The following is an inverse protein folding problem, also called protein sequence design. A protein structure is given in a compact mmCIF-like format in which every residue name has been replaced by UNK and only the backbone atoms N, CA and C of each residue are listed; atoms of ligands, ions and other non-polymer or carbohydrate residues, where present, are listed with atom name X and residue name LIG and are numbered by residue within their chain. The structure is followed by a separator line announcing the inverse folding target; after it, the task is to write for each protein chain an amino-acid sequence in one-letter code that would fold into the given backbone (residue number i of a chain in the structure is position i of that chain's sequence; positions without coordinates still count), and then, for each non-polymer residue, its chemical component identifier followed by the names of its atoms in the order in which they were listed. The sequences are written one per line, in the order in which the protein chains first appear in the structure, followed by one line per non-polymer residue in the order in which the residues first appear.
data_IF_209021102915
#
_entry.id   IF_209021102915
#
_cell.length_a   1.000
_cell.length_b   1.000
_cell.length_c   1.000
_cell.angle_alpha   90.00
_cell.angle_beta   90.00
_cell.angle_gamma   90.00
#
_symmetry.space_group_name_H-M   'P 1'
#
loop_
_entity.id
_entity.type
_entity.pdbx_description
1 polymer ?
#
# COMPACT_ATOMS: atom_id res chain seq x y z
N UNK A 1 -11.16 1.78 124.13
CA UNK A 1 -11.04 2.06 122.89
C UNK A 1 -10.19 2.42 121.70
N UNK A 2 -9.87 1.54 120.86
CA UNK A 2 -8.86 1.85 119.81
C UNK A 2 -9.54 1.65 118.62
N UNK A 3 -9.25 2.45 117.33
CA UNK A 3 -9.76 2.50 116.64
C UNK A 3 -8.80 1.69 115.32
N UNK A 4 -10.43 1.36 114.45
CA UNK A 4 -10.06 0.35 113.49
C UNK A 4 -9.68 1.59 112.27
N UNK A 5 -8.54 1.71 111.96
CA UNK A 5 -8.23 2.82 110.19
C UNK A 5 -7.72 2.41 109.60
N UNK A 6 -7.35 0.88 109.08
CA UNK A 6 -6.94 -0.16 108.42
C UNK A 6 -7.81 -0.56 107.61
N UNK A 7 -9.01 -0.55 107.37
CA UNK A 7 -9.61 -1.19 106.11
C UNK A 7 -10.05 0.11 105.12
N UNK A 8 -10.10 1.08 105.32
CA UNK A 8 -10.16 2.54 104.33
C UNK A 8 -9.10 2.79 103.59
N UNK A 9 -8.00 2.27 103.99
CA UNK A 9 -6.88 2.86 102.60
C UNK A 9 -6.59 1.65 101.93
N UNK A 10 -6.65 0.58 102.43
CA UNK A 10 -6.65 -0.42 100.96
C UNK A 10 -7.48 -0.66 99.81
N UNK A 11 -9.16 0.16 100.09
CA UNK A 11 -9.58 0.71 99.05
C UNK A 11 -9.18 1.94 98.13
N UNK A 12 -8.65 2.60 98.51
CA UNK A 12 -8.23 3.49 98.17
C UNK A 12 -7.10 3.59 97.05
N UNK A 13 -6.28 2.56 97.71
CA UNK A 13 -4.82 2.00 96.86
C UNK A 13 -5.65 1.20 95.45
N UNK A 14 -6.07 0.69 95.89
CA UNK A 14 -6.56 -0.28 94.45
C UNK A 14 -7.43 0.43 93.46
N UNK A 15 -8.31 1.19 93.63
CA UNK A 15 -8.87 2.29 93.20
C UNK A 15 -7.74 3.04 92.36
N UNK A 16 -7.11 3.87 92.82
CA UNK A 16 -5.81 4.41 92.79
C UNK A 16 -5.08 3.74 91.36
N UNK A 17 -4.57 2.76 92.08
CA UNK A 17 -3.78 1.93 90.65
C UNK A 17 -4.48 1.72 89.56
N UNK A 18 -5.71 1.01 89.78
CA UNK A 18 -6.63 1.09 88.64
C UNK A 18 -7.27 2.17 87.76
N UNK A 19 -6.97 4.00 88.37
CA UNK A 19 -7.00 4.71 87.53
C UNK A 19 -5.56 4.85 86.66
N UNK A 20 -4.50 5.07 87.48
CA UNK A 20 -3.21 5.13 86.93
C UNK A 20 -3.14 4.19 85.62
N UNK A 21 -3.23 2.97 85.89
CA UNK A 21 -3.40 1.82 84.89
C UNK A 21 -4.22 2.17 83.24
N UNK A 22 -5.18 2.45 83.51
CA UNK A 22 -6.07 3.26 83.00
C UNK A 22 -5.77 4.65 82.00
N UNK A 23 -5.00 5.01 82.84
CA UNK A 23 -4.15 6.24 82.07
C UNK A 23 -3.12 6.07 81.13
N UNK A 24 -2.38 5.15 81.59
CA UNK A 24 -1.70 4.36 80.73
C UNK A 24 -2.16 3.87 79.34
N UNK A 25 -2.61 3.01 79.67
CA UNK A 25 -3.84 2.43 78.38
C UNK A 25 -4.37 3.83 77.73
N UNK A 26 -4.75 4.33 78.37
CA UNK A 26 -5.45 5.19 77.37
C UNK A 26 -4.71 6.70 76.37
N UNK A 27 -3.32 6.76 77.26
CA UNK A 27 -2.06 7.35 76.88
C UNK A 27 -1.43 6.54 75.53
N UNK A 28 -1.59 5.22 75.98
CA UNK A 28 -0.69 4.50 74.79
C UNK A 28 -1.47 3.84 73.63
N UNK A 29 -2.81 4.19 73.42
CA UNK A 29 -4.05 3.95 72.27
C UNK A 29 -4.18 5.59 71.98
N UNK A 30 -3.99 6.70 72.97
CA UNK A 30 -3.50 8.07 71.92
C UNK A 30 -2.52 7.88 71.52
N UNK A 31 -0.78 7.45 71.44
CA UNK A 31 -0.18 7.28 70.82
C UNK A 31 -0.42 6.36 69.50
N UNK A 32 -1.11 5.09 69.59
CA UNK A 32 -1.09 4.33 68.32
C UNK A 32 -2.22 5.24 67.41
N UNK A 33 -3.16 5.66 68.05
CA UNK A 33 -3.89 6.67 66.77
C UNK A 33 -2.81 8.01 66.55
N UNK A 34 -2.41 8.64 67.17
CA UNK A 34 -1.45 9.61 66.54
C UNK A 34 -0.10 8.46 65.41
N UNK A 35 0.21 7.80 65.77
CA UNK A 35 1.19 7.15 64.69
C UNK A 35 0.37 6.44 63.74
N UNK A 36 -0.71 5.89 63.76
CA UNK A 36 -1.95 5.35 62.56
C UNK A 36 -2.17 6.70 61.77
N UNK A 37 -2.57 8.15 62.38
CA UNK A 37 -2.57 9.01 62.01
C UNK A 37 -1.75 9.65 60.49
N UNK A 38 -0.33 9.66 61.52
CA UNK A 38 0.62 9.99 60.69
C UNK A 38 0.87 8.86 59.30
N UNK A 39 1.09 7.73 59.43
CA UNK A 39 0.81 6.68 58.42
C UNK A 39 -0.15 6.37 57.81
N UNK A 40 -1.26 6.83 58.02
CA UNK A 40 -2.45 7.27 56.89
C UNK A 40 -1.84 8.73 55.76
N UNK A 41 -1.97 9.83 56.89
CA UNK A 41 -1.27 10.86 56.38
C UNK A 41 0.02 10.70 54.92
N UNK A 42 1.18 9.66 55.30
CA UNK A 42 2.27 9.31 54.42
C UNK A 42 1.53 8.76 53.42
N UNK A 43 0.68 7.74 53.38
CA UNK A 43 0.30 6.98 52.15
C UNK A 43 -0.61 8.13 51.36
N UNK A 44 -1.39 8.58 52.02
CA UNK A 44 -2.09 9.63 51.28
C UNK A 44 -1.06 10.49 50.14
N UNK A 45 -0.58 10.84 50.84
CA UNK A 45 0.91 12.05 50.23
C UNK A 45 1.55 11.21 48.47
N UNK A 46 1.75 9.71 49.43
CA UNK A 46 2.48 8.93 48.34
C UNK A 46 1.48 8.45 47.31
N UNK A 47 0.22 8.28 47.74
CA UNK A 47 -1.16 8.42 46.57
C UNK A 47 -0.79 9.09 45.73
N UNK A 48 -0.84 10.61 45.90
CA UNK A 48 -1.29 11.70 45.24
C UNK A 48 -0.04 11.84 44.41
N UNK A 49 1.13 11.80 44.80
CA UNK A 49 2.44 11.65 44.03
C UNK A 49 2.52 10.62 42.49
N UNK A 50 1.81 9.76 43.17
CA UNK A 50 1.89 8.71 42.07
C UNK A 50 0.52 8.78 41.36
N UNK A 51 -0.33 9.40 41.65
CA UNK A 51 -1.41 10.10 40.89
C UNK A 51 -0.89 11.37 39.78
N UNK A 52 -0.45 11.98 40.53
CA UNK A 52 0.41 13.15 39.49
C UNK A 52 1.31 12.95 38.66
N UNK A 53 2.06 11.41 39.02
CA UNK A 53 2.91 11.37 37.73
C UNK A 53 2.81 10.50 36.91
N UNK A 54 1.40 10.00 37.19
CA UNK A 54 0.70 8.82 36.17
C UNK A 54 -0.07 10.01 35.50
N UNK A 55 -0.49 11.37 35.72
CA UNK A 55 -0.94 12.17 34.68
C UNK A 55 -0.45 12.82 33.98
N UNK A 56 0.78 13.05 34.55
CA UNK A 56 2.26 13.78 33.66
C UNK A 56 2.09 12.65 32.45
N UNK A 57 2.22 11.71 32.93
CA UNK A 57 2.88 10.63 32.03
C UNK A 57 1.78 10.44 30.21
N UNK A 58 0.23 10.45 31.13
CA UNK A 58 -0.67 10.92 30.05
C UNK A 58 -0.25 11.79 28.86
N UNK A 59 -0.51 12.93 30.10
CA UNK A 59 0.03 14.09 29.06
C UNK A 59 1.18 14.56 28.08
N UNK A 60 2.27 13.43 28.38
CA UNK A 60 3.13 12.89 27.29
C UNK A 60 3.11 12.23 26.37
N UNK A 61 1.96 11.19 26.52
CA UNK A 61 1.58 9.71 25.46
C UNK A 61 0.69 10.63 24.48
N UNK A 62 -0.20 11.58 24.95
CA UNK A 62 -1.16 12.31 24.11
C UNK A 62 -0.38 13.29 23.35
N UNK A 63 -0.08 14.10 23.81
CA UNK A 63 1.50 15.24 23.02
C UNK A 63 2.26 13.91 21.95
N UNK A 64 2.63 12.65 22.29
CA UNK A 64 3.03 11.81 21.30
C UNK A 64 2.33 11.61 20.23
N UNK A 65 0.71 10.44 20.97
CA UNK A 65 0.37 10.28 19.88
C UNK A 65 -0.32 11.76 18.33
N UNK A 66 -0.66 12.74 19.18
CA UNK A 66 -0.68 13.97 17.96
C UNK A 66 0.31 14.39 16.96
N UNK A 67 1.45 14.21 17.55
CA UNK A 67 2.46 14.45 16.85
C UNK A 67 2.38 13.42 15.91
N UNK A 68 2.44 11.74 16.27
CA UNK A 68 2.55 10.94 15.17
C UNK A 68 1.32 11.13 14.19
N UNK A 69 -0.07 11.29 14.66
CA UNK A 69 -1.09 11.57 13.77
C UNK A 69 -0.55 12.67 12.85
N UNK A 70 -0.38 14.16 12.92
CA UNK A 70 0.64 14.93 12.11
C UNK A 70 1.53 14.43 10.84
N UNK A 71 2.18 13.57 11.14
CA UNK A 71 3.54 12.67 10.15
C UNK A 71 2.75 11.59 9.40
N UNK A 72 1.98 11.15 10.33
CA UNK A 72 1.05 10.01 9.42
C UNK A 72 0.31 11.06 8.21
N UNK A 73 -0.41 11.66 8.87
CA UNK A 73 -1.19 13.04 7.72
C UNK A 73 -0.43 13.41 7.04
N UNK A 74 0.56 13.56 6.90
CA UNK A 74 1.79 14.20 6.09
C UNK A 74 1.92 13.56 4.81
N UNK A 75 2.76 11.97 5.35
CA UNK A 75 2.94 10.97 4.62
C UNK A 75 2.13 10.53 3.78
N UNK A 76 0.31 10.77 4.15
CA UNK A 76 -0.88 10.02 3.49
C UNK A 76 -0.96 11.41 2.41
N UNK A 77 -0.61 12.15 2.39
CA UNK A 77 -0.63 13.63 1.38
C UNK A 77 0.92 13.63 0.46
N UNK A 78 1.65 13.01 0.99
CA UNK A 78 2.59 13.14 -0.21
C UNK A 78 2.38 11.66 -0.88
N UNK A 79 2.21 10.82 -0.09
CA UNK A 79 1.81 9.45 -0.99
C UNK A 79 0.57 9.78 -2.21
N UNK A 80 -0.16 10.70 -1.75
CA UNK A 80 -1.19 10.64 -2.82
C UNK A 80 -0.71 12.13 -3.86
N UNK A 81 0.32 12.63 -3.65
CA UNK A 81 0.28 13.40 -4.68
C UNK A 81 1.58 12.44 -5.53
N UNK A 82 2.38 11.77 -4.97
CA UNK A 82 2.77 10.58 -6.07
C UNK A 82 2.50 10.05 -6.75
N UNK A 83 0.97 9.70 -6.15
CA UNK A 83 0.16 8.69 -7.16
C UNK A 83 -0.61 9.63 -8.11
N UNK A 84 -0.37 10.83 -7.96
CA UNK A 84 -1.11 11.78 -8.64
C UNK A 84 -0.43 11.89 -9.65
N UNK A 85 0.71 12.78 -9.43
CA UNK A 85 1.95 12.84 -10.65
C UNK A 85 2.13 11.28 -11.68
N UNK A 86 2.22 10.28 -11.15
CA UNK A 86 2.32 8.89 -11.70
C UNK A 86 1.23 8.58 -12.75
N UNK A 87 -0.13 9.36 -12.15
CA UNK A 87 -1.71 9.02 -12.90
C UNK A 87 -1.33 10.05 -13.98
N UNK A 88 -0.81 11.41 -13.45
CA UNK A 88 -0.60 12.11 -14.86
C UNK A 88 0.29 11.75 -15.92
N UNK A 89 1.46 11.12 -15.38
CA UNK A 89 2.66 10.62 -16.36
C UNK A 89 1.81 9.43 -17.48
N UNK A 90 1.43 9.04 -16.77
CA UNK A 90 0.74 7.77 -17.76
C UNK A 90 -0.54 8.71 -18.67
N UNK A 91 -1.48 9.18 -18.10
CA UNK A 91 -2.10 9.38 -18.89
C UNK A 91 -1.67 10.62 -20.08
N UNK A 92 -0.56 11.55 -19.77
CA UNK A 92 -0.02 11.89 -20.76
C UNK A 92 0.74 11.04 -21.85
N UNK A 93 1.56 9.87 -21.28
CA UNK A 93 2.10 9.10 -22.49
C UNK A 93 0.66 8.40 -23.27
N UNK A 94 -0.39 7.75 -22.74
CA UNK A 94 -1.48 7.44 -23.47
C UNK A 94 -1.96 8.38 -24.33
N UNK A 95 -2.08 9.90 -23.90
CA UNK A 95 -2.16 10.75 -24.71
C UNK A 95 -1.38 10.93 -26.34
N UNK A 96 0.23 11.43 -25.84
CA UNK A 96 0.82 10.74 -26.72
C UNK A 96 1.02 9.89 -28.02
N UNK A 97 0.55 8.45 -27.24
CA UNK A 97 0.74 7.19 -28.34
C UNK A 97 -0.51 6.94 -28.71
N UNK A 98 -1.95 7.88 -28.22
CA UNK A 98 -3.09 7.98 -28.88
C UNK A 98 -3.09 8.99 -30.23
N UNK A 99 -2.60 10.41 -30.22
CA UNK A 99 -2.17 11.13 -31.02
C UNK A 99 -1.13 10.58 -31.97
N UNK A 100 -0.01 9.73 -31.78
CA UNK A 100 0.62 8.84 -32.83
C UNK A 100 0.58 7.88 -33.69
N UNK A 101 -1.12 7.34 -33.25
CA UNK A 101 -1.78 6.24 -34.03
C UNK A 101 -2.58 7.43 -34.71
N UNK A 102 -3.06 8.40 -34.47
CA UNK A 102 -3.85 9.00 -35.02
C UNK A 102 -3.21 9.40 -36.05
N UNK A 103 -1.95 10.06 -35.80
CA UNK A 103 -1.13 10.67 -36.91
C UNK A 103 -1.05 9.76 -38.00
N UNK A 104 -0.75 8.28 -37.72
CA UNK A 104 -0.13 6.74 -38.24
C UNK A 104 -1.01 6.46 -38.96
N UNK A 105 -2.23 6.83 -38.67
CA UNK A 105 -3.70 6.37 -39.42
C UNK A 105 -4.23 7.17 -40.43
N UNK A 106 -4.06 8.69 -40.21
CA UNK A 106 -4.10 9.70 -41.18
C UNK A 106 -3.73 9.40 -42.08
N UNK A 107 -1.71 9.72 -42.02
CA UNK A 107 -0.56 9.32 -43.23
C UNK A 107 -0.72 8.02 -43.94
N UNK A 108 -1.12 7.02 -43.25
CA UNK A 108 -1.82 5.99 -44.06
C UNK A 108 -3.12 6.29 -45.20
N UNK A 109 -4.09 7.07 -44.34
CA UNK A 109 -5.79 7.23 -45.60
C UNK A 109 -5.06 7.91 -46.70
N UNK A 110 -3.76 9.25 -46.22
CA UNK A 110 -3.24 10.03 -47.44
C UNK A 110 -2.87 9.43 -48.28
N UNK A 111 -1.79 9.00 -48.14
CA UNK A 111 -0.98 7.66 -48.98
C UNK A 111 -2.10 6.68 -49.52
N UNK A 112 -2.88 6.23 -49.08
CA UNK A 112 -3.88 5.40 -49.88
C UNK A 112 -4.95 6.34 -51.22
N UNK A 113 -5.03 7.22 -50.32
CA UNK A 113 -5.86 8.12 -51.27
C UNK A 113 -5.12 8.46 -52.82
N UNK A 114 -3.33 8.99 -52.54
CA UNK A 114 -2.60 9.30 -53.18
C UNK A 114 -2.12 7.91 -53.96
N UNK A 115 -2.31 6.70 -53.73
CA UNK A 115 -2.28 5.71 -54.68
C UNK A 115 -3.22 4.96 -55.34
N UNK A 116 -4.34 5.86 -55.12
CA UNK A 116 -5.62 5.51 -55.93
C UNK A 116 -5.50 6.54 -57.03
N UNK A 117 -4.76 8.05 -57.26
CA UNK A 117 -4.89 8.40 -58.07
C UNK A 117 -3.53 8.19 -59.26
N UNK A 118 -2.86 7.47 -58.81
CA UNK A 118 -1.75 6.66 -59.51
C UNK A 118 -1.86 5.47 -60.45
N UNK A 119 -2.89 4.74 -59.85
CA UNK A 119 -3.56 3.69 -60.74
C UNK A 119 -4.01 4.04 -62.20
N UNK A 120 -2.92 4.52 -63.35
CA UNK A 120 -3.12 4.35 -64.74
C UNK A 120 -4.01 2.81 -65.00
N UNK A 121 -5.44 3.17 -65.71
CA UNK A 121 -6.07 1.99 -66.46
C UNK A 121 -4.98 0.69 -66.87
N UNK A 122 -4.64 -0.10 -66.12
CA UNK A 122 -4.35 -1.42 -66.31
C UNK A 122 -3.74 -1.75 -67.71
N UNK A 123 -1.99 -1.66 -67.74
CA UNK A 123 -1.48 -2.96 -68.38
C UNK A 123 -2.23 -3.93 -68.12
N UNK A 124 -2.71 -5.23 -69.19
CA UNK A 124 -3.31 -6.45 -68.71
C UNK A 124 -1.94 -7.16 -67.47
N UNK A 125 -2.68 -7.68 -66.57
CA UNK A 125 -1.26 -8.47 -65.71
C UNK A 125 -0.37 -9.56 -66.34
N UNK A 126 0.89 -9.57 -66.71
CA UNK A 126 1.22 -10.91 -66.93
C UNK A 126 0.45 -11.61 -66.52
N UNK A 127 0.22 -12.75 -67.24
CA UNK A 127 -0.30 -14.28 -67.20
C UNK A 127 1.03 -14.76 -66.06
N UNK A 128 0.77 -14.81 -65.31
CA UNK A 128 2.53 -15.30 -64.63
C UNK A 128 1.36 -17.21 -65.17
N UNK A 129 2.22 -17.78 -65.94
CA UNK A 129 1.80 -19.05 -66.39
C UNK A 129 3.04 -19.94 -65.05
N UNK A 130 1.63 -19.90 -64.03
CA UNK A 130 2.61 -21.09 -62.76
C UNK A 130 2.28 -22.70 -63.53
N UNK A 131 3.68 -22.68 -64.13
CA UNK A 131 3.42 -24.56 -64.41
C UNK A 131 3.12 -25.20 -63.80
N UNK A 132 3.08 -25.01 -62.56
CA UNK A 132 2.84 -26.06 -61.41
C UNK A 132 1.92 -24.96 -60.06
N UNK A 133 0.29 -25.00 -59.92
CA UNK A 133 -0.25 -24.37 -58.79
C UNK A 133 0.25 -25.32 -57.61
N UNK A 134 1.41 -24.95 -56.70
CA UNK A 134 1.39 -25.34 -55.89
C UNK A 134 0.62 -24.46 -54.29
N UNK A 135 -0.03 -25.26 -53.36
CA UNK A 135 -0.75 -24.56 -52.42
C UNK A 135 0.29 -22.58 -52.04
N UNK A 136 1.86 -23.09 -52.07
CA UNK A 136 2.45 -21.65 -51.61
C UNK A 136 2.61 -21.29 -52.95
N UNK A 137 2.34 -21.12 -54.04
CA UNK A 137 1.89 -20.48 -54.87
C UNK A 137 1.15 -19.21 -54.95
N UNK A 138 0.33 -18.87 -54.08
CA UNK A 138 -0.90 -17.94 -53.59
C UNK A 138 0.04 -17.04 -52.62
N UNK A 139 0.65 -17.93 -51.70
CA UNK A 139 1.78 -16.88 -50.98
C UNK A 139 2.71 -16.41 -51.22
N UNK A 140 3.75 -17.10 -52.23
CA UNK A 140 4.27 -16.33 -53.07
C UNK A 140 4.03 -15.04 -54.14
N UNK A 141 2.93 -15.41 -54.45
CA UNK A 141 2.29 -14.10 -55.29
C UNK A 141 1.96 -12.61 -54.64
N UNK A 142 1.50 -13.67 -53.01
CA UNK A 142 0.77 -12.35 -52.46
C UNK A 142 2.75 -11.50 -51.55
N UNK A 143 3.45 -12.47 -51.50
CA UNK A 143 4.95 -11.89 -51.11
C UNK A 143 5.38 -10.80 -52.19
N UNK A 144 5.18 -11.37 -53.38
CA UNK A 144 5.96 -10.33 -54.49
C UNK A 144 5.21 -9.17 -54.65
N UNK A 145 3.75 -9.44 -54.21
CA UNK A 145 2.66 -7.75 -53.73
C UNK A 145 3.22 -7.25 -53.06
N UNK A 146 3.59 -7.68 -51.77
CA UNK A 146 4.09 -6.92 -50.48
C UNK A 146 5.62 -6.17 -51.14
N UNK A 147 6.63 -7.02 -52.09
CA UNK A 147 7.52 -6.55 -52.43
C UNK A 147 7.47 -5.24 -53.34
N UNK A 148 6.39 -5.00 -54.18
CA UNK A 148 6.53 -3.83 -54.79
C UNK A 148 6.15 -2.62 -54.12
N UNK A 149 5.72 -2.97 -52.96
CA UNK A 149 5.57 -1.39 -52.13
C UNK A 149 6.93 -1.50 -51.19
N UNK A 150 7.63 -1.96 -50.82
CA UNK A 150 8.89 -2.34 -50.19
C UNK A 150 9.95 -1.43 -50.09
N UNK A 151 9.83 -0.61 -51.91
CA UNK A 151 11.56 0.30 -51.84
C UNK A 151 12.17 0.54 -51.14
N UNK A 152 11.05 1.12 -49.97
CA UNK A 152 12.29 1.89 -49.02
C UNK A 152 11.69 1.52 -47.52
N UNK A 153 10.93 0.28 -47.39
CA UNK A 153 10.59 0.03 -46.19
C UNK A 153 10.80 -1.33 -45.88
N UNK A 154 12.06 -1.65 -45.10
CA UNK A 154 12.89 -2.67 -44.33
C UNK A 154 11.77 -3.62 -43.67
N UNK A 155 10.54 -3.33 -43.11
CA UNK A 155 9.64 -4.28 -42.34
C UNK A 155 9.22 -4.84 -43.48
N UNK A 156 8.60 -4.13 -44.30
CA UNK A 156 7.83 -4.47 -45.55
C UNK A 156 8.47 -5.39 -46.36
N UNK A 157 9.98 -5.34 -46.60
CA UNK A 157 10.84 -6.27 -47.26
C UNK A 157 11.02 -7.35 -46.22
N UNK A 158 11.05 -7.37 -45.04
CA UNK A 158 11.29 -8.33 -43.95
C UNK A 158 9.60 -9.31 -43.96
N UNK A 159 8.84 -8.81 -44.09
CA UNK A 159 7.58 -9.05 -44.40
C UNK A 159 7.36 -10.33 -45.55
N UNK A 160 7.66 -9.56 -46.91
CA UNK A 160 7.83 -10.30 -47.70
C UNK A 160 8.55 -11.53 -47.97
N UNK A 161 9.37 -11.57 -47.49
CA UNK A 161 10.80 -12.31 -47.46
C UNK A 161 10.28 -13.52 -46.17
N UNK A 162 9.22 -13.11 -45.32
CA UNK A 162 8.93 -14.31 -44.53
C UNK A 162 8.00 -14.82 -44.93
N UNK A 163 7.04 -14.14 -45.73
CA UNK A 163 6.06 -14.98 -46.33
C UNK A 163 6.81 -15.91 -47.93
N UNK A 164 7.73 -15.66 -48.53
CA UNK A 164 8.52 -16.50 -49.43
C UNK A 164 9.05 -17.78 -48.27
N UNK A 165 9.49 -18.01 -47.24
CA UNK A 165 9.69 -18.73 -46.73
C UNK A 165 8.76 -19.80 -46.07
N UNK A 166 7.51 -19.36 -45.24
CA UNK A 166 6.23 -19.81 -45.31
C UNK A 166 5.97 -20.56 -46.61
N UNK A 167 6.13 -20.06 -48.04
CA UNK A 167 5.51 -20.20 -48.91
C UNK A 167 6.35 -21.96 -49.26
N UNK A 168 7.93 -21.83 -48.89
CA UNK A 168 8.04 -23.27 -48.82
C UNK A 168 7.93 -24.45 -48.06
N UNK A 169 8.13 -23.64 -47.05
CA UNK A 169 7.52 -24.88 -45.84
C UNK A 169 5.86 -25.44 -45.92
N UNK A 170 5.12 -24.37 -46.42
CA UNK A 170 3.72 -25.06 -46.86
C UNK A 170 3.96 -26.02 -48.14
N UNK A 171 4.57 -25.81 -49.30
CA UNK A 171 4.88 -26.96 -50.41
C UNK A 171 5.62 -28.17 -49.68
N UNK A 172 6.43 -27.79 -48.26
CA UNK A 172 7.25 -29.14 -47.92
C UNK A 172 5.72 -29.95 -47.15
N UNK A 173 5.18 -29.56 -46.91
CA UNK A 173 4.01 -30.19 -46.02
C UNK A 173 3.64 -31.05 -46.92
N UNK A 174 3.12 -32.60 -46.13
CA UNK A 174 2.39 -33.74 -47.19
C UNK A 174 0.83 -33.41 -47.09
N UNK A 175 1.10 -32.65 -48.54
CA UNK A 175 -0.32 -32.62 -48.88
C UNK A 175 -0.67 -33.91 -49.36
N UNK A 176 -1.89 -34.53 -48.65
CA UNK A 176 -2.46 -35.56 -48.48
C UNK A 176 -2.94 -36.00 -49.57
N UNK A 177 -2.63 -37.40 -49.74
CA UNK A 177 -3.27 -37.71 -51.11
C UNK A 177 -4.51 -37.66 -51.13
N UNK A 178 -4.84 -36.30 -52.17
CA UNK A 178 -5.76 -36.37 -53.23
C UNK A 178 -5.65 -37.75 -54.48
N UNK A 179 -5.68 -38.79 -53.97
CA UNK A 179 -5.92 -40.11 -55.06
C UNK A 179 -7.25 -39.74 -55.10
N UNK A 180 -7.00 -39.73 -56.55
CA UNK A 180 -8.00 -40.01 -57.48
C UNK A 180 -9.64 -39.54 -57.02
#
# INVERSE_FOLDING_TARGET
MTMSNGNEISHLSDSSNDLFTSLDETASLGEQIRAHGTRLQDALLDSVRIAETSSAALDAADKQLKELKRTADSQARELRSYREQGRRRQEAEQARLAAEQEQATAGFLSAYAAGEQKLDPVAKPPSAVFSERTQGSSIRYLALQVMKYADENIELAGIAMAMNMVAEDVDRLPQGDHAR
#
